data_IF_194962387121
#
_entry.id   IF_194962387121
#
_cell.length_a   1.000
_cell.length_b   1.000
_cell.length_c   1.000
_cell.angle_alpha   90.00
_cell.angle_beta   90.00
_cell.angle_gamma   90.00
#
_symmetry.space_group_name_H-M   'P 1'
#
loop_
_entity.id
_entity.type
_entity.pdbx_description
1 polymer ?
#
# COMPACT_ATOMS: atom_id res chain seq x y z
N UNK A 1 -2.11 -10.24 13.26
CA UNK A 1 -2.47 -11.25 11.90
C UNK A 1 -4.01 -10.82 11.42
N UNK A 2 -4.32 -10.19 10.29
CA UNK A 2 -6.00 -10.09 10.04
C UNK A 2 -5.99 -10.95 8.96
N UNK A 3 -7.85 -11.88 9.29
CA UNK A 3 -8.55 -12.06 9.44
C UNK A 3 -8.17 -13.15 8.06
N UNK A 4 -8.07 -13.80 7.57
CA UNK A 4 -8.04 -14.51 6.02
C UNK A 4 -9.69 -14.92 5.60
N UNK A 5 -9.26 -13.74 4.33
CA UNK A 5 -10.89 -14.06 3.75
C UNK A 5 -10.81 -14.98 2.67
N UNK A 6 -12.39 -15.68 2.94
CA UNK A 6 -12.91 -16.80 2.01
C UNK A 6 -13.22 -16.53 0.37
N UNK A 7 -12.81 -17.42 -0.56
CA UNK A 7 -13.15 -17.06 -2.08
C UNK A 7 -14.62 -16.40 -1.94
N UNK A 8 -15.55 -17.05 -0.77
CA UNK A 8 -16.91 -15.97 -0.78
C UNK A 8 -16.90 -15.26 -0.49
N UNK A 9 -16.32 -14.07 0.14
CA UNK A 9 -15.91 -13.21 1.15
C UNK A 9 -14.97 -12.75 -0.04
N UNK A 10 -14.12 -12.81 -0.48
CA UNK A 10 -13.87 -12.02 -1.68
C UNK A 10 -14.22 -11.60 -2.80
N UNK A 11 -14.95 -12.94 -3.34
CA UNK A 11 -16.28 -12.83 -4.29
C UNK A 11 -17.47 -11.42 -4.24
N UNK A 12 -17.59 -11.08 -2.92
CA UNK A 12 -18.67 -10.35 -2.28
C UNK A 12 -18.00 -8.76 -2.28
N UNK A 13 -16.86 -8.67 -2.32
CA UNK A 13 -15.83 -7.24 -2.34
C UNK A 13 -15.45 -7.10 -3.34
N UNK A 14 -14.87 -7.82 -4.53
CA UNK A 14 -14.42 -7.60 -5.29
C UNK A 14 -14.77 -8.74 -6.33
N UNK A 15 -15.47 -8.85 -7.00
CA UNK A 15 -16.12 -9.54 -7.89
C UNK A 15 -15.42 -10.22 -9.04
N UNK A 16 -14.57 -8.90 -9.75
CA UNK A 16 -13.73 -9.13 -10.77
C UNK A 16 -12.61 -9.96 -10.54
N UNK A 17 -12.10 -10.55 -9.78
CA UNK A 17 -11.03 -11.16 -8.83
C UNK A 17 -11.56 -12.71 -10.05
N UNK A 18 -12.35 -13.09 -10.13
CA UNK A 18 -13.12 -14.61 -10.66
C UNK A 18 -13.36 -14.89 -11.99
N UNK A 19 -13.44 -13.09 -12.93
CA UNK A 19 -13.78 -13.05 -14.20
C UNK A 19 -12.45 -14.18 -15.13
N UNK A 20 -12.63 -14.77 -15.48
CA UNK A 20 -11.45 -15.27 -16.30
C UNK A 20 -11.51 -14.76 -17.63
N UNK A 21 -12.78 -14.29 -17.87
CA UNK A 21 -12.53 -13.57 -19.72
C UNK A 21 -12.26 -11.99 -19.98
N UNK A 22 -11.84 -11.73 -21.23
CA UNK A 22 -11.42 -10.21 -21.25
C UNK A 22 -12.22 -9.67 -21.09
N UNK A 23 -12.22 -7.97 -20.86
CA UNK A 23 -13.10 -7.26 -21.97
C UNK A 23 -12.93 -7.21 -23.49
N UNK A 24 -13.97 -7.11 -24.27
CA UNK A 24 -14.19 -7.13 -25.58
C UNK A 24 -13.33 -5.99 -25.95
N UNK A 25 -12.96 -4.42 -25.27
CA UNK A 25 -11.90 -3.75 -25.44
C UNK A 25 -10.55 -3.90 -25.63
N UNK A 26 -10.24 -5.34 -25.03
CA UNK A 26 -8.77 -5.74 -25.53
C UNK A 26 -8.46 -6.52 -26.65
N UNK A 27 -7.12 -5.95 -26.92
CA UNK A 27 -6.38 -6.44 -28.05
C UNK A 27 -6.41 -8.01 -28.53
N UNK A 28 -6.39 -8.74 -29.35
CA UNK A 28 -6.21 -10.06 -29.52
C UNK A 28 -4.75 -10.89 -28.89
N UNK A 29 -3.96 -9.93 -28.60
CA UNK A 29 -2.63 -9.92 -28.27
C UNK A 29 -2.94 -10.30 -26.36
N UNK A 30 -3.69 -9.45 -26.26
CA UNK A 30 -4.06 -9.47 -24.84
C UNK A 30 -4.88 -10.78 -24.28
N UNK A 31 -3.39 -11.37 -23.04
CA UNK A 31 -3.93 -12.43 -22.33
C UNK A 31 -4.75 -12.25 -21.01
N UNK A 32 -5.32 -12.30 -20.85
CA UNK A 32 -6.13 -12.18 -19.29
C UNK A 32 -5.16 -13.28 -18.21
N UNK A 33 -4.70 -12.28 -17.47
CA UNK A 33 -4.23 -12.71 -16.17
C UNK A 33 -5.26 -13.38 -14.88
N UNK A 34 -5.21 -14.86 -14.27
CA UNK A 34 -6.65 -15.58 -13.79
C UNK A 34 -6.00 -15.13 -12.24
N UNK A 35 -7.22 -13.88 -11.79
CA UNK A 35 -6.56 -13.33 -10.37
C UNK A 35 -6.62 -14.55 -9.27
N UNK A 36 -8.05 -15.46 -9.93
CA UNK A 36 -8.18 -16.50 -8.94
C UNK A 36 -6.91 -17.85 -8.79
N UNK A 37 -6.49 -18.02 -10.01
CA UNK A 37 -5.36 -18.67 -9.83
C UNK A 37 -4.10 -18.47 -9.53
N UNK A 38 -3.90 -17.30 -9.39
CA UNK A 38 -2.73 -16.90 -8.68
C UNK A 38 -3.46 -16.40 -6.90
N UNK A 39 -4.19 -16.20 -6.88
CA UNK A 39 -4.64 -16.23 -5.12
C UNK A 39 -4.47 -17.85 -4.79
N UNK A 40 -4.94 -18.77 -5.36
CA UNK A 40 -4.50 -20.27 -4.96
C UNK A 40 -2.81 -20.88 -5.13
N UNK A 41 -2.42 -20.19 -6.25
CA UNK A 41 -1.24 -20.12 -6.04
C UNK A 41 -0.32 -19.59 -5.02
N UNK A 42 -0.42 -18.49 -4.40
CA UNK A 42 -0.31 -17.49 -3.38
C UNK A 42 -0.63 -18.95 -1.92
N UNK A 43 -1.46 -19.00 -1.85
CA UNK A 43 -2.17 -19.30 -0.87
C UNK A 43 -1.42 -20.69 -0.49
N UNK A 44 -0.97 -21.36 -1.64
CA UNK A 44 -0.42 -22.91 -1.42
C UNK A 44 1.42 -22.23 -1.06
N UNK A 45 2.38 -21.21 -1.82
CA UNK A 45 3.20 -20.84 -0.78
C UNK A 45 3.22 -19.80 0.70
N UNK A 46 1.78 -20.21 1.43
CA UNK A 46 1.70 -19.68 2.75
C UNK A 46 1.31 -18.17 2.51
N UNK A 47 0.86 -17.14 1.40
CA UNK A 47 0.44 -16.15 1.17
C UNK A 47 -1.13 -15.99 1.62
N UNK A 48 -2.08 -15.76 2.45
CA UNK A 48 -3.04 -15.00 2.80
C UNK A 48 -4.18 -14.27 2.63
N UNK A 49 -5.43 -14.55 1.46
CA UNK A 49 -5.50 -12.36 1.26
C UNK A 49 -6.48 -12.22 2.60
N UNK A 50 -6.10 -11.34 2.78
CA UNK A 50 -6.77 -10.30 4.34
C UNK A 50 -7.29 -9.30 3.93
N UNK A 51 -7.09 -8.67 2.70
CA UNK A 51 -8.17 -7.29 2.08
C UNK A 51 -8.27 -7.28 0.62
N UNK A 52 -9.20 -6.96 0.11
CA UNK A 52 -9.71 -6.97 -1.03
C UNK A 52 -10.85 -5.81 -1.08
N UNK A 53 -10.59 -4.94 -2.64
CA UNK A 53 -11.42 -4.13 -2.95
C UNK A 53 -11.34 -3.86 -4.41
N UNK A 54 -12.58 -3.64 -5.17
CA UNK A 54 -12.32 -3.17 -6.76
C UNK A 54 -12.98 -1.83 -7.38
N UNK A 55 -12.51 -1.02 -7.94
CA UNK A 55 -13.11 -0.11 -8.77
C UNK A 55 -14.70 -0.23 -8.88
N UNK A 56 -15.34 0.48 -8.23
CA UNK A 56 -16.60 0.93 -8.67
C UNK A 56 -16.54 1.73 -10.18
N UNK A 57 -17.71 0.55 -10.94
CA UNK A 57 -17.64 1.33 -11.85
C UNK A 57 -19.95 1.62 -12.09
N UNK A 58 -20.68 2.42 -12.60
CA UNK A 58 -22.34 2.41 -12.68
C UNK A 58 -22.57 1.06 -14.16
N UNK A 59 -21.33 0.89 -14.77
CA UNK A 59 -21.62 0.57 -15.76
C UNK A 59 -21.72 -1.35 -15.60
N UNK A 60 -22.45 -1.89 -15.77
CA UNK A 60 -22.45 -3.57 -15.29
C UNK A 60 -21.43 -3.98 -15.85
N UNK A 61 -21.36 -3.88 -17.35
CA UNK A 61 -20.21 -4.57 -17.94
C UNK A 61 -19.15 -4.26 -17.90
N UNK A 62 -18.38 -3.24 -17.47
CA UNK A 62 -17.55 -2.67 -16.77
C UNK A 62 -16.71 -2.93 -15.24
N UNK A 63 -17.96 -3.34 -14.59
CA UNK A 63 -17.70 -4.30 -12.88
C UNK A 63 -16.87 -5.24 -13.38
N UNK A 64 -17.69 -6.19 -14.46
CA UNK A 64 -16.81 -7.28 -14.36
C UNK A 64 -15.34 -7.60 -14.91
N UNK A 65 -14.52 -6.64 -15.33
CA UNK A 65 -13.47 -6.34 -15.62
C UNK A 65 -12.82 -5.57 -14.79
N UNK A 66 -13.11 -5.23 -13.76
CA UNK A 66 -12.66 -3.70 -13.38
C UNK A 66 -10.95 -4.08 -12.05
N UNK A 67 -10.75 -3.16 -12.50
CA UNK A 67 -9.25 -2.99 -11.31
C UNK A 67 -10.00 -3.73 -10.22
N UNK A 68 -9.20 -4.60 -9.49
CA UNK A 68 -9.03 -4.65 -8.01
C UNK A 68 -7.63 -4.99 -7.47
N UNK A 69 -7.51 -4.85 -6.61
CA UNK A 69 -6.30 -4.46 -5.14
C UNK A 69 -6.93 -5.68 -4.23
N UNK A 70 -5.59 -6.65 -4.17
CA UNK A 70 -5.65 -7.70 -2.83
C UNK A 70 -4.59 -7.48 -2.10
N UNK A 71 -4.72 -7.63 -0.62
CA UNK A 71 -3.35 -8.02 0.21
C UNK A 71 -3.37 -8.98 0.46
N UNK A 72 -1.99 -9.36 0.90
CA UNK A 72 -2.05 -10.82 1.43
C UNK A 72 -0.80 -10.65 2.48
N UNK A 73 -0.66 -11.72 3.49
CA UNK A 73 -0.15 -11.45 4.66
C UNK A 73 0.57 -13.21 4.78
N UNK A 74 1.74 -13.33 4.60
CA UNK A 74 2.40 -14.50 4.86
C UNK A 74 2.18 -14.80 6.28
N UNK A 75 1.40 -16.13 6.55
CA UNK A 75 1.14 -16.63 7.97
C UNK A 75 2.61 -16.91 8.76
N UNK A 76 3.68 -17.33 8.59
CA UNK A 76 4.62 -17.70 9.43
C UNK A 76 5.82 -16.43 9.58
N UNK A 77 5.55 -15.41 9.11
CA UNK A 77 5.88 -14.29 9.12
C UNK A 77 5.64 -13.32 10.61
N UNK A 78 6.54 -13.42 11.47
CA UNK A 78 6.50 -12.49 12.45
C UNK A 78 6.10 -11.16 12.68
N UNK A 79 5.86 -10.44 13.05
CA UNK A 79 6.00 -8.74 13.22
C UNK A 79 7.37 -8.30 14.10
N UNK A 80 7.77 -7.18 12.94
CA UNK A 80 9.06 -6.70 13.77
C UNK A 80 9.09 -5.83 14.99
N UNK A 81 9.86 -5.40 15.85
CA UNK A 81 9.74 -4.76 17.12
C UNK A 81 8.65 -3.88 16.99
N UNK A 82 8.19 -3.41 15.66
CA UNK A 82 7.18 -1.95 15.66
C UNK A 82 6.16 -2.53 15.59
N UNK A 83 5.87 -3.60 14.84
CA UNK A 83 4.81 -4.21 14.92
C UNK A 83 3.65 -4.45 13.53
N UNK A 84 5.19 -4.67 12.50
CA UNK A 84 4.88 -4.43 11.57
C UNK A 84 4.90 -5.88 10.64
N UNK A 85 3.47 -6.13 9.81
CA UNK A 85 3.79 -7.34 9.09
C UNK A 85 3.90 -7.01 7.84
N UNK A 86 4.98 -8.32 7.15
CA UNK A 86 5.42 -8.03 5.48
C UNK A 86 3.87 -8.25 4.76
N UNK A 87 3.41 -7.59 3.80
CA UNK A 87 2.21 -7.66 3.06
C UNK A 87 2.57 -7.83 1.69
N UNK A 88 2.39 -8.28 0.45
CA UNK A 88 1.92 -8.31 -0.69
C UNK A 88 0.73 -7.51 -1.37
N UNK A 89 1.02 -6.88 -2.09
CA UNK A 89 -0.05 -6.20 -2.53
C UNK A 89 -0.19 -6.36 -4.15
N UNK A 90 -1.46 -7.24 -4.45
CA UNK A 90 -1.60 -7.13 -5.54
C UNK A 90 -2.39 -6.24 -6.21
N UNK A 91 -2.31 -5.66 -7.53
CA UNK A 91 -2.99 -4.93 -8.76
C UNK A 91 -3.44 -5.42 -10.13
N UNK A 92 -4.34 -5.82 -10.24
CA UNK A 92 -5.11 -6.12 -11.67
C UNK A 92 -6.31 -6.08 -12.17
N UNK A 93 -6.23 -5.68 -14.07
CA UNK A 93 -7.61 -5.82 -14.56
C UNK A 93 -7.39 -6.66 -15.23
N UNK A 94 -9.12 -6.66 -16.02
CA UNK A 94 -9.02 -7.62 -17.11
C UNK A 94 -9.80 -6.62 -18.17
N UNK A 95 -9.48 -5.70 -18.40
CA UNK A 95 -9.88 -4.48 -19.11
C UNK A 95 -8.92 -4.04 -19.95
N UNK A 96 -7.68 -4.21 -19.89
CA UNK A 96 -6.42 -4.04 -20.77
C UNK A 96 -6.19 -2.70 -20.34
N UNK A 97 -6.67 -1.56 -19.53
CA UNK A 97 -5.89 -0.30 -18.92
C UNK A 97 -5.20 -0.21 -18.00
N UNK A 98 -4.79 -1.58 -17.42
CA UNK A 98 -3.78 -1.24 -16.13
C UNK A 98 -2.95 -2.75 -16.26
N UNK A 99 -1.60 -2.68 -16.08
CA UNK A 99 -0.87 -3.89 -15.75
C UNK A 99 -1.15 -4.33 -14.85
N UNK A 100 -0.72 -5.90 -14.46
CA UNK A 100 -0.81 -6.67 -13.41
C UNK A 100 0.35 -6.51 -12.48
N UNK A 101 0.50 -5.83 -10.88
CA UNK A 101 1.43 -5.51 -10.20
C UNK A 101 1.45 -6.19 -9.02
N UNK A 102 2.58 -6.51 -8.72
CA UNK A 102 3.10 -6.35 -7.31
C UNK A 102 3.97 -5.86 -6.58
N UNK A 103 3.42 -5.35 -5.28
CA UNK A 103 4.38 -4.62 -4.81
C UNK A 103 4.38 -5.10 -3.12
N UNK A 104 5.32 -4.87 -2.63
CA UNK A 104 5.90 -4.80 -1.46
C UNK A 104 5.13 -3.90 -0.28
N UNK A 105 5.05 -4.46 0.75
CA UNK A 105 3.93 -3.39 1.63
C UNK A 105 4.75 -4.07 3.65
N UNK A 106 4.00 -3.10 3.70
CA UNK A 106 4.05 -3.42 5.74
C UNK A 106 3.39 -2.55 6.39
N UNK A 107 2.17 -3.55 7.42
CA UNK A 107 1.07 -3.40 7.80
C UNK A 107 1.22 -3.36 8.98
N UNK A 108 0.50 -1.76 9.82
CA UNK A 108 1.06 -2.02 11.30
C UNK A 108 -0.66 -2.38 11.40
N UNK A 109 -1.34 -2.60 12.49
CA UNK A 109 -2.26 -3.13 12.78
C UNK A 109 -3.27 -2.27 13.33
N UNK A 110 -1.99 -1.44 14.21
CA UNK A 110 -2.70 0.14 14.77
C UNK A 110 -2.93 0.45 13.89
N UNK A 111 -2.40 0.87 12.86
CA UNK A 111 -2.77 2.23 12.03
C UNK A 111 -3.95 1.88 10.70
N UNK A 112 -4.05 0.81 10.72
CA UNK A 112 -5.09 0.17 9.59
C UNK A 112 -4.88 1.12 8.59
N UNK A 113 -3.91 2.04 8.17
CA UNK A 113 -3.29 2.32 6.68
C UNK A 113 -2.71 1.44 6.27
N UNK A 114 -1.98 0.67 6.26
CA UNK A 114 -0.50 0.13 5.67
C UNK A 114 0.36 1.27 5.32
N UNK A 115 1.28 0.61 5.12
CA UNK A 115 2.39 1.51 4.35
C UNK A 115 3.14 0.69 3.81
N UNK A 116 2.30 1.17 2.46
CA UNK A 116 3.32 0.82 0.95
C UNK A 116 4.62 1.41 1.01
N UNK A 117 5.75 0.36 0.83
CA UNK A 117 6.91 1.39 0.54
C UNK A 117 6.98 0.54 -1.22
N UNK A 118 7.86 2.20 -1.66
CA UNK A 118 7.36 1.53 -3.15
C UNK A 118 7.87 3.46 -3.52
N UNK A 119 8.82 3.57 -4.18
CA UNK A 119 9.29 4.12 -5.52
C UNK A 119 8.61 3.49 -6.69
N UNK A 120 8.44 3.83 -7.77
CA UNK A 120 8.32 2.97 -8.79
C UNK A 120 9.11 2.00 -9.18
N UNK A 121 10.49 1.70 -8.23
CA UNK A 121 11.33 0.81 -8.93
C UNK A 121 11.33 -0.41 -7.73
N UNK A 122 10.60 -0.47 -6.63
CA UNK A 122 10.36 -1.70 -5.87
C UNK A 122 9.19 -2.72 -6.00
N UNK A 123 8.50 -1.96 -7.55
CA UNK A 123 7.12 -3.29 -7.89
C UNK A 123 7.50 -3.79 -9.10
N UNK A 124 6.70 -4.63 -8.99
CA UNK A 124 6.93 -6.10 -10.20
C UNK A 124 5.90 -5.64 -10.96
N UNK A 125 5.96 -4.91 -11.94
CA UNK A 125 5.01 -5.05 -13.78
C UNK A 125 5.16 -6.50 -14.24
N UNK A 126 3.93 -7.17 -14.59
CA UNK A 126 3.94 -8.00 -15.84
C UNK A 126 3.08 -8.27 -16.75
N UNK A 127 3.43 -8.24 -17.60
CA UNK A 127 2.57 -7.65 -18.87
C UNK A 127 1.83 -8.99 -19.27
N UNK A 128 0.42 -8.41 -19.81
CA UNK A 128 -1.05 -9.66 -19.62
C UNK A 128 0.04 -10.11 -21.05
N UNK A 129 0.93 -11.02 -21.19
CA UNK A 129 1.59 -11.99 -22.04
C UNK A 129 2.78 -12.70 -21.79
N UNK A 130 2.60 -13.91 -22.61
CA UNK A 130 3.51 -15.06 -22.12
C UNK A 130 3.57 -15.88 -20.77
N UNK A 131 3.91 -16.26 -20.10
CA UNK A 131 3.84 -17.61 -19.02
C UNK A 131 3.67 -16.71 -18.30
N UNK A 132 2.27 -16.58 -17.41
CA UNK A 132 2.49 -15.29 -16.22
C UNK A 132 2.63 -15.82 -15.28
N UNK A 133 2.22 -17.16 -14.64
CA UNK A 133 2.05 -17.60 -13.39
C UNK A 133 3.71 -18.02 -12.77
N UNK A 134 4.30 -18.48 -13.80
CA UNK A 134 5.63 -18.35 -13.38
C UNK A 134 6.70 -16.96 -12.79
N UNK A 135 5.86 -16.04 -14.10
CA UNK A 135 6.68 -14.67 -13.68
C UNK A 135 6.07 -14.40 -12.31
N UNK A 136 4.83 -14.60 -11.56
CA UNK A 136 4.05 -13.70 -10.83
C UNK A 136 4.77 -14.74 -9.07
N UNK A 137 5.13 -15.60 -9.58
CA UNK A 137 5.72 -16.62 -7.99
C UNK A 137 6.97 -16.10 -7.56
N UNK A 138 8.11 -15.84 -9.24
CA UNK A 138 9.38 -15.13 -8.73
C UNK A 138 9.49 -13.95 -8.62
N UNK A 139 8.40 -13.22 -8.96
CA UNK A 139 8.09 -12.42 -8.02
C UNK A 139 7.95 -11.50 -6.99
N UNK A 140 7.16 -12.82 -6.50
CA UNK A 140 6.27 -12.86 -5.29
C UNK A 140 7.66 -13.13 -4.00
N UNK A 141 8.75 -13.86 -4.27
CA UNK A 141 9.74 -14.13 -3.73
C UNK A 141 10.52 -12.76 -3.44
N UNK A 142 10.82 -11.60 -5.02
CA UNK A 142 11.53 -10.51 -4.64
C UNK A 142 10.89 -9.99 -4.11
N UNK A 143 9.64 -10.06 -3.80
CA UNK A 143 8.80 -8.68 -3.01
C UNK A 143 8.77 -8.95 -1.39
N UNK A 144 8.85 -10.14 -1.09
CA UNK A 144 9.34 -10.76 0.22
C UNK A 144 10.34 -9.82 0.98
N UNK A 145 11.16 -10.42 -0.75
CA UNK A 145 13.17 -10.02 0.18
C UNK A 145 12.95 -8.41 0.58
N UNK A 146 12.42 -7.77 -0.18
CA UNK A 146 12.02 -5.87 -0.03
C UNK A 146 11.53 -5.69 0.91
N UNK A 147 10.16 -6.68 1.37
CA UNK A 147 9.55 -6.72 2.75
C UNK A 147 10.34 -6.69 3.50
N UNK A 148 11.49 -7.55 3.99
CA UNK A 148 12.40 -7.96 5.01
C UNK A 148 13.38 -6.97 5.23
N UNK A 149 13.92 -6.67 4.08
CA UNK A 149 14.76 -5.04 3.85
C UNK A 149 14.21 -4.04 4.66
N UNK A 150 12.65 -3.63 4.31
CA UNK A 150 12.13 -2.37 4.98
C UNK A 150 11.72 -3.00 6.15
N UNK A 151 11.37 -3.76 6.71
CA UNK A 151 10.87 -4.16 8.30
C UNK A 151 12.59 -3.72 9.06
N UNK A 152 13.48 -4.46 8.51
CA UNK A 152 15.04 -3.92 8.72
C UNK A 152 15.12 -2.79 9.34
N UNK A 153 14.91 -1.47 7.72
CA UNK A 153 14.93 -0.39 8.06
C UNK A 153 14.17 0.34 9.11
N UNK A 154 13.08 0.07 9.28
CA UNK A 154 12.02 0.59 9.97
C UNK A 154 12.32 0.56 11.41
N UNK A 155 13.30 -0.93 11.63
CA UNK A 155 14.01 -1.16 13.36
C UNK A 155 14.99 -0.41 13.16
N UNK A 156 15.72 -0.15 12.23
CA UNK A 156 17.02 0.88 12.16
C UNK A 156 16.64 1.94 12.46
N UNK A 157 15.67 2.72 11.80
CA UNK A 157 14.84 4.39 12.30
C UNK A 157 14.51 4.43 13.72
N UNK A 158 13.70 2.96 13.92
CA UNK A 158 13.39 2.94 15.78
C UNK A 158 14.28 2.98 16.31
N UNK A 159 15.58 3.02 15.88
CA UNK A 159 16.95 2.99 16.98
C UNK A 159 17.01 4.01 17.21
N UNK A 160 16.74 5.42 16.45
CA UNK A 160 16.89 6.59 16.46
C UNK A 160 15.77 7.46 17.27
N UNK A 161 16.29 8.13 18.69
CA UNK A 161 15.56 8.85 19.12
C UNK A 161 15.62 10.46 19.14
N UNK A 162 14.47 10.95 18.80
CA UNK A 162 14.47 12.52 18.35
C UNK A 162 14.27 13.28 19.36
N UNK A 163 15.02 14.16 19.71
CA UNK A 163 14.50 15.64 21.09
C UNK A 163 13.55 16.59 19.71
N UNK A 164 12.75 17.16 20.79
CA UNK A 164 12.23 18.31 20.44
C UNK A 164 12.45 19.60 19.31
N UNK A 165 13.82 19.36 19.29
CA UNK A 165 13.94 20.64 18.33
C UNK A 165 14.82 19.92 16.99
N UNK A 166 14.90 18.74 16.96
CA UNK A 166 15.11 17.54 15.72
C UNK A 166 13.73 17.20 15.17
N UNK A 167 12.97 16.94 15.78
CA UNK A 167 11.44 16.88 15.42
C UNK A 167 10.70 18.00 14.76
N UNK A 168 11.58 19.17 15.25
CA UNK A 168 10.83 20.23 14.41
C UNK A 168 11.91 20.69 13.21
N UNK A 169 13.19 20.11 13.59
CA UNK A 169 13.64 20.26 12.11
C UNK A 169 13.08 19.34 10.44
N UNK A 170 12.97 17.98 10.98
CA UNK A 170 12.57 17.12 10.20
C UNK A 170 10.69 17.58 9.88
N UNK A 171 9.87 18.16 10.80
CA UNK A 171 8.58 18.81 10.24
C UNK A 171 9.05 19.86 9.25
N UNK A 172 10.00 20.44 9.29
CA UNK A 172 10.43 21.81 8.72
C UNK A 172 10.84 21.30 7.33
N UNK A 173 11.37 20.38 7.28
CA UNK A 173 11.81 19.96 5.81
C UNK A 173 10.76 18.86 5.30
N UNK A 174 10.21 17.88 6.44
CA UNK A 174 8.49 17.83 5.48
C UNK A 174 7.78 18.78 4.82
N UNK A 175 7.10 19.77 5.39
CA UNK A 175 7.13 20.93 5.58
C UNK A 175 7.32 21.68 3.86
N UNK A 176 8.72 21.87 3.57
CA UNK A 176 8.88 22.40 2.45
C UNK A 176 8.74 21.23 1.48
N UNK A 177 8.94 20.36 1.61
CA UNK A 177 8.55 19.78 0.02
C UNK A 177 6.91 19.04 -0.77
N UNK A 178 6.16 19.77 0.38
CA UNK A 178 4.52 19.99 0.05
C UNK A 178 3.83 21.49 0.16
N UNK A 179 4.80 22.48 0.04
CA UNK A 179 4.20 23.51 0.88
C UNK A 179 5.02 24.58 0.18
N UNK A 180 5.89 24.31 -0.11
CA UNK A 180 7.00 25.82 -1.19
C UNK A 180 6.00 26.56 -1.75
N UNK A 181 5.06 25.96 -2.46
CA UNK A 181 4.22 27.09 -3.37
C UNK A 181 3.35 27.63 -2.57
N UNK A 182 3.67 28.99 -2.19
CA UNK A 182 2.52 29.75 -1.22
C UNK A 182 1.29 29.80 -2.69
N UNK A 183 1.22 29.22 -3.63
CA UNK A 183 0.15 29.52 -4.51
C UNK A 183 -1.47 29.76 -3.89
N UNK A 184 -1.70 30.68 -3.25
CA UNK A 184 -3.16 30.28 -2.91
C UNK A 184 -2.97 31.07 -0.87
N UNK A 185 -1.92 31.57 -0.80
CA UNK A 185 -2.33 32.66 0.72
C UNK A 185 -2.66 31.22 1.89
N UNK A 186 -2.23 30.21 1.85
CA UNK A 186 -2.62 29.29 2.91
C UNK A 186 -0.88 29.01 3.43
N UNK A 187 -1.04 29.26 4.89
CA UNK A 187 0.19 28.53 5.39
C UNK A 187 -0.01 27.45 6.57
N UNK A 188 0.54 26.60 6.92
CA UNK A 188 0.63 25.60 7.67
C UNK A 188 1.56 25.77 8.27
N UNK A 189 1.37 25.40 9.66
CA UNK A 189 2.37 25.45 10.47
C UNK A 189 3.47 24.31 10.57
N UNK A 190 4.74 24.00 10.54
CA UNK A 190 5.19 22.48 10.15
C UNK A 190 5.07 21.64 11.82
N UNK A 191 4.74 22.51 12.83
CA UNK A 191 4.47 21.92 13.98
C UNK A 191 3.17 21.21 13.71
N UNK A 192 2.13 21.57 13.25
CA UNK A 192 0.84 20.95 12.83
C UNK A 192 1.14 19.72 12.56
N UNK A 193 2.17 19.19 11.43
CA UNK A 193 2.32 17.93 11.26
C UNK A 193 2.83 16.99 12.11
N UNK A 194 3.41 17.05 13.13
CA UNK A 194 4.10 16.51 14.18
C UNK A 194 2.78 16.02 15.12
N UNK A 195 1.33 16.47 14.80
CA UNK A 195 0.32 15.55 15.57
C UNK A 195 -0.25 14.86 15.38
N UNK A 196 0.14 14.02 16.79
CA UNK A 196 0.21 12.19 16.35
C UNK A 196 -1.70 11.97 15.99
N UNK A 197 -2.05 11.37 15.44
CA UNK A 197 -3.65 10.95 15.16
C UNK A 197 -4.14 9.74 16.40
N UNK A 198 -3.31 9.39 16.62
CA UNK A 198 -3.38 8.28 17.15
C UNK A 198 -2.69 8.20 18.66
N UNK A 199 -3.21 7.31 19.60
CA UNK A 199 -2.81 7.83 21.14
C UNK A 199 -1.47 6.89 21.31
N UNK A 200 -1.39 5.50 20.36
CA UNK A 200 -0.20 5.32 20.49
C UNK A 200 0.94 6.00 19.92
N UNK A 201 0.89 6.51 19.17
CA UNK A 201 1.93 7.20 18.89
C UNK A 201 2.65 8.58 19.11
N UNK A 202 1.61 8.54 20.90
CA UNK A 202 2.07 9.73 21.55
C UNK A 202 3.01 10.00 22.83
N UNK A 203 3.40 8.65 22.35
CA UNK A 203 4.49 8.42 23.88
C UNK A 203 5.87 7.95 22.79
N UNK A 204 5.95 7.44 21.55
CA UNK A 204 7.49 7.32 21.04
C UNK A 204 7.74 8.33 20.05
N UNK A 205 9.26 8.64 20.56
CA UNK A 205 9.91 9.57 19.69
C UNK A 205 10.79 9.46 18.93
N UNK A 206 11.05 8.01 18.49
CA UNK A 206 11.57 7.58 17.68
C UNK A 206 11.69 8.04 16.48
N UNK A 207 12.40 7.96 14.89
CA UNK A 207 12.27 8.95 13.72
C UNK A 207 11.24 7.97 12.95
N UNK A 208 11.21 6.37 13.28
CA UNK A 208 10.46 5.38 12.48
C UNK A 208 8.74 6.25 12.82
N UNK A 209 8.24 6.36 14.04
CA UNK A 209 6.94 7.11 14.77
C UNK A 209 6.99 8.34 14.25
N UNK A 210 7.98 9.29 14.31
CA UNK A 210 7.81 10.52 14.05
C UNK A 210 7.53 11.00 12.37
N UNK A 211 8.34 10.17 11.67
CA UNK A 211 7.91 9.91 10.25
C UNK A 211 6.75 9.54 9.67
N UNK A 212 6.10 8.55 10.57
CA UNK A 212 4.82 7.99 10.11
C UNK A 212 3.93 8.90 10.31
N UNK A 213 3.78 9.86 11.51
CA UNK A 213 2.86 11.10 12.03
C UNK A 213 2.99 11.98 10.76
N UNK A 214 3.95 12.22 10.40
CA UNK A 214 4.54 13.19 9.33
C UNK A 214 3.20 13.15 8.13
N UNK A 215 4.00 11.98 7.34
CA UNK A 215 3.61 10.88 6.59
C UNK A 215 2.22 11.22 6.49
N UNK A 216 1.58 10.86 7.29
CA UNK A 216 -0.15 10.52 7.46
C UNK A 216 -0.72 11.90 7.77
N UNK A 217 -0.11 12.71 8.10
CA UNK A 217 -0.59 14.09 8.17
C UNK A 217 -0.51 15.10 6.74
N UNK A 218 0.45 14.76 5.81
CA UNK A 218 1.09 15.06 4.76
C UNK A 218 -0.64 14.39 3.79
N UNK A 219 -0.36 13.30 3.81
CA UNK A 219 -1.24 12.43 2.76
C UNK A 219 -2.72 12.61 3.11
N UNK A 220 -2.86 12.39 4.35
CA UNK A 220 -4.29 12.75 4.66
C UNK A 220 -5.14 13.93 4.88
N UNK A 221 -4.19 14.90 4.90
CA UNK A 221 -4.27 16.25 5.05
C UNK A 221 -5.67 16.89 5.95
N UNK A 222 -6.26 17.72 5.86
CA UNK A 222 -6.97 18.55 7.45
C UNK A 222 -6.47 18.96 8.89
N UNK A 223 -5.41 19.16 7.93
CA UNK A 223 -4.73 19.86 9.03
C UNK A 223 -4.76 21.83 9.01
N UNK A 224 -5.23 22.30 9.95
CA UNK A 224 -5.23 23.62 10.21
C UNK A 224 -4.59 24.25 9.49
N UNK A 225 -4.40 25.13 8.26
CA UNK A 225 -3.99 26.17 8.00
C UNK A 225 -4.38 27.49 8.20
N UNK A 226 -3.94 28.70 8.15
CA UNK A 226 -3.85 29.87 8.22
C UNK A 226 -3.95 30.51 6.83
N UNK A 227 -5.19 31.14 6.53
CA UNK A 227 -4.71 32.45 5.37
C UNK A 227 -4.61 33.26 5.73
N UNK A 228 -3.35 33.76 5.05
CA UNK A 228 -2.95 35.27 4.57
C UNK A 228 -4.37 36.26 4.29
N UNK A 229 -4.77 37.15 5.28
CA UNK A 229 -5.82 38.19 4.48
C UNK A 229 -4.92 38.86 3.62
N UNK A 230 -5.13 39.23 2.53
CA UNK A 230 -4.45 40.06 1.39
C UNK A 230 -5.32 41.37 1.72
#
# INVERSE_FOLDING_TARGET
>A
MLPVLSKEKLFKLAPSIFTQAKSHQTSTKYSPISTEQVIDKLMSEGFFPTWATQTKSQNQESKVFAKHMLRFQRHDVMQNNQGLYPELVLINSHDGLSSYRLIAGLFRVVCGNGLIAGQSYDEIRIKHQGNVIENVIEGTYKVIETANNMLDASDDMASIHLNDEEKMIFAEAAHSLKFSDTEGGMSVNPQSLLQPRRYRDQTDNDLFTVFNILQENLIKGGIRGHRFNK
#
